data_IF_630241868335
#
_entry.id   IF_630241868335
#
_cell.length_a   1.000
_cell.length_b   1.000
_cell.length_c   1.000
_cell.angle_alpha   90.00
_cell.angle_beta   90.00
_cell.angle_gamma   90.00
#
_symmetry.space_group_name_H-M   'P 1'
#
loop_
_entity.id
_entity.type
_entity.pdbx_description
1 polymer ?
#
# COMPACT_ATOMS: atom_id res chain seq x y z
N UNK A 1 -11.05 6.24 -11.31
CA UNK A 1 -9.89 5.83 -10.99
C UNK A 1 -9.47 5.20 -10.04
N UNK A 2 -9.82 5.43 -8.27
CA UNK A 2 -9.58 4.81 -7.64
C UNK A 2 -10.51 3.28 -7.54
N UNK A 3 -12.12 3.39 -7.41
CA UNK A 3 -12.96 2.06 -7.73
C UNK A 3 -12.52 1.13 -9.12
N UNK A 4 -12.26 2.22 -9.84
CA UNK A 4 -11.76 1.73 -11.24
C UNK A 4 -10.81 0.14 -11.23
N UNK A 5 -9.74 0.71 -10.35
CA UNK A 5 -8.56 -0.20 -10.45
C UNK A 5 -8.35 -0.35 -9.14
N UNK A 6 -9.29 -0.91 -8.30
CA UNK A 6 -9.41 -1.10 -6.77
C UNK A 6 -8.87 -2.75 -6.63
N UNK A 7 -9.74 -3.07 -7.82
CA UNK A 7 -9.61 -4.91 -7.79
C UNK A 7 -8.52 -5.11 -8.45
N UNK A 8 -7.47 -4.56 -8.94
CA UNK A 8 -6.08 -5.14 -9.48
C UNK A 8 -5.20 -5.05 -8.47
N UNK A 9 -5.14 -3.34 -7.35
CA UNK A 9 -4.81 -3.24 -6.21
C UNK A 9 -4.75 -3.87 -5.17
N UNK A 10 -5.64 -4.81 -4.83
CA UNK A 10 -6.53 -5.41 -3.76
C UNK A 10 -5.53 -6.57 -4.58
N UNK A 11 -5.84 -7.51 -5.69
CA UNK A 11 -5.37 -8.08 -5.85
C UNK A 11 -3.57 -8.56 -5.86
N UNK A 12 -2.67 -7.79 -6.39
CA UNK A 12 -1.28 -7.09 -6.36
C UNK A 12 -1.08 -7.26 -4.81
N UNK A 13 -2.09 -6.67 -4.21
CA UNK A 13 -1.29 -6.67 -2.38
C UNK A 13 -1.56 -7.89 -1.69
N UNK A 14 -3.10 -8.77 -2.24
CA UNK A 14 -3.00 -9.90 -1.76
C UNK A 14 -1.82 -11.16 -2.18
N UNK A 15 -1.32 -10.87 -3.53
CA UNK A 15 -0.44 -11.77 -4.01
C UNK A 15 1.18 -11.66 -3.06
N UNK A 16 1.22 -10.47 -2.07
CA UNK A 16 2.30 -10.55 -0.64
C UNK A 16 2.47 -11.91 -0.07
N UNK A 17 1.31 -12.56 0.39
CA UNK A 17 0.66 -13.09 1.01
C UNK A 17 1.20 -12.99 2.80
N UNK A 18 2.41 -13.56 3.15
CA UNK A 18 2.53 -13.60 4.40
C UNK A 18 3.42 -12.43 4.59
N UNK A 19 4.17 -11.12 3.99
CA UNK A 19 5.16 -10.49 3.55
C UNK A 19 3.72 -9.12 4.15
N UNK A 20 2.54 -9.43 3.77
CA UNK A 20 1.76 -8.32 3.64
C UNK A 20 1.11 -8.23 5.59
N UNK A 21 1.60 -7.23 6.71
CA UNK A 21 0.98 -6.88 7.57
C UNK A 21 -0.20 -6.64 8.23
N UNK A 22 -0.53 -5.15 7.01
CA UNK A 22 -1.88 -4.42 7.19
C UNK A 22 -1.63 -3.94 5.93
N UNK A 23 -2.75 -3.81 5.58
CA UNK A 23 -3.68 -2.80 4.27
C UNK A 23 -4.58 -2.10 4.57
N UNK A 24 -4.73 -0.73 4.02
CA UNK A 24 -6.14 -0.41 4.35
C UNK A 24 -5.95 1.25 3.71
N UNK A 25 -7.11 2.02 3.58
CA UNK A 25 -7.29 3.51 3.11
C UNK A 25 -6.97 4.36 4.46
N UNK A 26 -6.56 5.32 4.03
CA UNK A 26 -6.71 6.29 5.22
C UNK A 26 -8.23 7.07 4.67
N UNK A 27 -9.00 7.59 5.70
CA UNK A 27 -10.23 8.31 5.63
C UNK A 27 -10.43 9.49 5.67
N UNK A 28 -11.04 10.66 5.61
CA UNK A 28 -11.48 11.46 5.72
C UNK A 28 -12.65 11.81 6.94
N UNK A 29 -13.42 12.86 7.33
CA UNK A 29 -14.11 12.43 8.52
C UNK A 29 -15.35 11.88 7.81
N UNK A 30 -15.62 12.22 6.60
CA UNK A 30 -16.99 12.10 6.09
C UNK A 30 -16.91 10.34 5.57
N UNK A 31 -15.68 9.49 6.01
CA UNK A 31 -15.48 8.18 5.44
C UNK A 31 -15.08 7.68 4.12
N UNK A 32 -14.74 9.06 3.17
CA UNK A 32 -14.19 9.48 2.22
C UNK A 32 -12.69 8.67 2.09
N UNK A 33 -12.11 7.83 1.24
CA UNK A 33 -10.35 7.14 1.08
C UNK A 33 -9.94 8.52 0.42
N UNK A 34 -8.65 8.92 1.39
CA UNK A 34 -8.24 10.34 0.83
C UNK A 34 -6.72 9.57 0.32
N UNK A 35 -6.21 8.45 0.60
CA UNK A 35 -5.20 7.48 0.51
C UNK A 35 -5.12 6.22 1.23
N UNK A 36 -4.11 5.63 1.25
CA UNK A 36 -3.47 4.16 1.53
C UNK A 36 -2.15 4.18 2.64
N UNK A 37 -2.42 3.29 3.42
CA UNK A 37 -1.37 2.72 4.28
C UNK A 37 -1.18 1.41 4.30
N UNK A 38 0.07 0.88 4.21
CA UNK A 38 0.67 -0.43 3.93
C UNK A 38 1.72 -0.64 4.72
N UNK A 39 1.54 -1.52 5.62
CA UNK A 39 2.93 -2.16 6.36
C UNK A 39 3.07 -3.62 5.59
N UNK A 40 4.56 -3.79 4.97
CA UNK A 40 4.71 -5.17 4.40
C UNK A 40 5.90 -5.43 4.67
N UNK A 41 6.35 -6.64 4.96
CA UNK A 41 7.78 -7.12 5.24
C UNK A 41 8.67 -7.03 4.04
N UNK A 42 9.56 -6.26 3.84
CA UNK A 42 10.77 -6.43 2.80
C UNK A 42 12.12 -6.53 2.85
N UNK A 43 12.91 -7.49 2.52
CA UNK A 43 14.43 -7.79 2.88
C UNK A 43 15.13 -6.32 2.44
N UNK A 44 14.88 -5.31 2.16
CA UNK A 44 15.53 -3.99 1.74
C UNK A 44 14.62 -3.00 1.08
N UNK A 45 15.33 -1.97 0.87
CA UNK A 45 14.57 -0.62 0.37
C UNK A 45 14.10 -0.65 -1.34
N UNK A 46 14.81 -1.19 -1.80
CA UNK A 46 14.88 -1.26 -3.30
C UNK A 46 13.38 -2.42 -3.45
N UNK A 47 13.62 -3.30 -2.70
CA UNK A 47 12.36 -4.08 -2.92
C UNK A 47 10.68 -3.34 -2.87
N UNK A 48 11.01 -2.88 -1.57
CA UNK A 48 9.85 -1.75 -0.89
C UNK A 48 9.76 -0.61 -2.13
N UNK A 49 10.52 -0.31 -2.92
CA UNK A 49 10.53 0.96 -3.82
C UNK A 49 9.94 0.26 -5.12
N UNK A 50 10.45 -0.87 -5.68
CA UNK A 50 9.54 -1.61 -6.88
C UNK A 50 8.31 -1.94 -6.31
N UNK A 51 7.87 -2.35 -4.95
CA UNK A 51 6.10 -2.83 -4.59
C UNK A 51 5.38 -1.54 -4.97
N UNK A 52 5.95 -0.16 -4.65
CA UNK A 52 5.36 0.83 -5.01
C UNK A 52 5.15 1.24 -6.15
N UNK A 53 6.26 1.08 -7.14
CA UNK A 53 6.30 1.20 -8.55
C UNK A 53 5.30 0.70 -9.16
N UNK A 54 5.20 -0.39 -8.82
CA UNK A 54 4.51 -1.60 -9.91
C UNK A 54 2.87 -1.79 -8.80
N UNK A 55 2.57 -0.93 -8.22
CA UNK A 55 0.98 -0.63 -7.18
C UNK A 55 0.04 -0.67 -8.66
N UNK A 56 -1.00 -0.63 -8.93
CA UNK A 56 -2.05 -0.40 -9.84
C UNK A 56 -2.49 0.90 -10.04
N UNK A 57 -2.60 1.37 -8.42
CA UNK A 57 -2.77 2.39 -7.84
C UNK A 57 -1.71 3.70 -8.49
N UNK A 58 -0.65 3.22 -8.52
CA UNK A 58 1.00 4.10 -8.85
C UNK A 58 0.85 4.52 -9.98
N UNK A 59 0.54 2.83 -11.01
CA UNK A 59 0.63 3.41 -12.81
C UNK A 59 -0.53 3.74 -13.09
N UNK A 60 -1.65 3.62 -12.55
CA UNK A 60 -2.69 4.94 -12.72
C UNK A 60 -2.34 6.36 -12.71
N UNK A 61 -1.28 6.69 -11.73
CA UNK A 61 -1.63 7.95 -11.31
C UNK A 61 -2.13 8.39 -10.25
N UNK A 62 -2.73 7.40 -9.76
CA UNK A 62 -3.70 8.23 -8.18
C UNK A 62 -3.63 9.00 -7.11
N UNK A 63 -1.66 8.36 -6.74
CA UNK A 63 -1.17 8.63 -5.45
C UNK A 63 -0.78 9.88 -6.40
N UNK A 64 -0.81 10.95 -5.37
CA UNK A 64 -0.07 12.61 -5.71
C UNK A 64 1.45 12.45 -5.08
N UNK A 65 1.76 11.65 -3.70
CA UNK A 65 2.81 11.69 -3.27
C UNK A 65 2.81 10.22 -2.75
N UNK A 66 4.09 9.75 -2.76
CA UNK A 66 4.20 8.62 -1.77
C UNK A 66 5.32 8.19 -0.96
N UNK A 67 5.52 8.01 0.15
CA UNK A 67 6.74 8.35 1.38
C UNK A 67 6.75 6.37 1.84
N UNK A 68 8.29 5.80 1.83
CA UNK A 68 8.76 5.16 2.22
C UNK A 68 9.57 5.10 3.50
N UNK A 69 9.07 4.84 4.66
CA UNK A 69 9.77 4.45 5.60
C UNK A 69 9.86 2.91 6.25
N UNK A 70 11.11 2.78 6.97
CA UNK A 70 11.21 1.62 7.74
C UNK A 70 10.68 2.27 9.09
N UNK A 71 9.94 0.63 9.48
CA UNK A 71 9.15 0.98 10.37
C UNK A 71 9.45 -0.81 11.37
N UNK A 72 9.37 -0.45 12.60
CA UNK A 72 9.38 -1.93 13.58
C UNK A 72 8.44 -1.99 14.10
N UNK A 73 7.63 -3.32 13.74
CA UNK A 73 6.24 -3.94 14.83
C UNK A 73 6.75 -3.97 15.65
N UNK A 74 6.55 -3.77 16.99
CA UNK A 74 6.89 -3.51 18.31
C UNK A 74 5.79 -3.86 18.96
N UNK A 75 4.43 -3.90 18.48
CA UNK A 75 3.81 -4.70 19.20
C UNK A 75 2.13 -4.74 18.06
N UNK A 76 1.55 -5.76 18.17
CA UNK A 76 1.28 -7.07 19.54
C UNK A 76 2.88 -7.31 19.05
N UNK A 77 3.35 -8.63 19.94
CA UNK A 77 4.70 -9.67 19.55
C UNK A 77 3.94 -10.19 18.13
#
# INVERSE_FOLDING_TARGET
MRLETREAHLEYIKGFGEQLVMAGPFLDDADNMTGSLLILDFDDRVAAEAFCDNDPYARAGLFESVTINRWKKTLPA
#
